data_IF_382729478180
#
_entry.id   IF_382729478180
#
_cell.length_a   1.000
_cell.length_b   1.000
_cell.length_c   1.000
_cell.angle_alpha   90.00
_cell.angle_beta   90.00
_cell.angle_gamma   90.00
#
_symmetry.space_group_name_H-M   'P 1'
#
loop_
_entity.id
_entity.type
_entity.pdbx_description
1 polymer ?
#
# COMPACT_ATOMS: atom_id res chain seq x y z
N UNK A 1 19.45 7.02 -4.67
CA UNK A 1 17.87 6.67 -4.44
C UNK A 1 17.46 5.10 -4.15
N UNK A 2 17.09 5.02 -3.09
CA UNK A 2 16.42 3.54 -2.56
C UNK A 2 15.25 3.66 -2.76
N UNK A 3 14.87 2.59 -4.35
CA UNK A 3 13.68 2.47 -4.59
C UNK A 3 13.14 1.36 -5.14
N UNK A 4 12.11 0.76 -4.97
CA UNK A 4 11.77 -0.59 -5.13
C UNK A 4 10.36 -0.68 -6.18
N UNK A 5 9.56 -1.59 -6.92
CA UNK A 5 8.09 -1.87 -7.18
C UNK A 5 8.26 -3.09 -7.26
N UNK A 6 7.06 -3.49 -6.58
CA UNK A 6 6.63 -4.67 -6.43
C UNK A 6 5.47 -4.79 -7.13
N UNK A 7 4.80 -5.31 -7.80
CA UNK A 7 3.42 -6.76 -7.91
C UNK A 7 2.97 -7.41 -7.63
N UNK A 8 2.31 -8.07 -6.67
CA UNK A 8 1.78 -9.23 -6.55
C UNK A 8 0.53 -9.25 -6.62
N UNK A 9 0.42 -10.58 -7.71
CA UNK A 9 -1.23 -10.90 -7.70
C UNK A 9 -1.16 -12.19 -6.94
N UNK A 10 -2.07 -12.49 -6.10
CA UNK A 10 -3.01 -13.89 -6.29
C UNK A 10 -4.49 -14.23 -6.34
N UNK A 11 -5.17 -14.94 -6.20
CA UNK A 11 -6.27 -15.16 -6.38
C UNK A 11 -7.52 -14.41 -5.76
N UNK A 12 -6.87 -13.61 -4.51
CA UNK A 12 -7.79 -12.70 -3.64
C UNK A 12 -7.40 -11.01 -3.97
N UNK A 13 -6.35 -11.12 -4.36
CA UNK A 13 -5.32 -9.94 -4.65
C UNK A 13 -4.85 -9.45 -5.83
N UNK A 14 -4.75 -8.21 -6.35
CA UNK A 14 -4.17 -7.75 -6.90
C UNK A 14 -3.37 -6.41 -6.60
N UNK A 15 -2.48 -6.37 -6.40
CA UNK A 15 -1.62 -5.15 -5.17
C UNK A 15 -0.12 -4.73 -6.05
N UNK A 16 -0.15 -3.25 -6.02
CA UNK A 16 1.04 -3.01 -6.52
C UNK A 16 1.68 -2.04 -6.16
N UNK A 17 2.85 -1.65 -5.75
CA UNK A 17 3.36 -1.07 -4.58
C UNK A 17 4.90 -0.33 -5.19
N UNK A 18 4.41 1.03 -5.34
CA UNK A 18 5.99 1.45 -5.23
C UNK A 18 6.68 2.39 -4.27
N UNK A 19 7.94 1.98 -3.44
CA UNK A 19 8.36 2.62 -2.23
C UNK A 19 9.62 3.16 -3.06
N UNK A 20 9.99 4.22 -2.54
CA UNK A 20 11.51 5.26 -2.20
C UNK A 20 11.84 5.38 -0.87
N UNK A 21 12.74 5.07 -0.48
CA UNK A 21 13.07 5.10 0.95
C UNK A 21 13.52 6.40 1.07
N UNK A 22 13.86 6.96 0.17
CA UNK A 22 14.77 8.97 0.14
C UNK A 22 13.86 9.66 -0.34
N UNK A 23 12.55 9.50 0.14
CA UNK A 23 11.29 10.53 0.07
C UNK A 23 10.97 11.64 0.33
N UNK A 24 9.92 12.34 0.38
CA UNK A 24 9.58 13.07 1.11
C UNK A 24 7.96 13.37 2.17
N UNK A 25 7.78 11.70 1.98
CA UNK A 25 6.44 11.71 2.64
C UNK A 25 5.55 11.58 2.24
N UNK A 26 5.49 11.55 1.03
CA UNK A 26 4.33 11.83 -0.02
C UNK A 26 3.54 9.86 -0.34
N UNK A 27 2.24 9.99 -0.12
CA UNK A 27 1.44 8.86 -0.20
C UNK A 27 0.12 8.79 -1.33
N UNK A 28 0.21 8.32 -2.06
CA UNK A 28 -0.96 7.64 -3.11
C UNK A 28 -1.26 6.18 -2.83
N UNK A 29 -2.39 6.45 -1.95
CA UNK A 29 -3.41 5.35 -1.61
C UNK A 29 -4.91 4.75 -2.04
N UNK A 30 -4.69 3.50 -2.56
CA UNK A 30 -6.11 3.15 -2.63
C UNK A 30 -6.40 1.59 -2.68
N UNK A 31 -6.18 1.38 -1.24
CA UNK A 31 -6.11 -0.15 -1.09
C UNK A 31 -7.79 0.03 -1.19
N UNK A 32 -8.71 0.34 -1.00
CA UNK A 32 -10.41 0.04 -1.14
C UNK A 32 -10.45 -0.02 0.29
N UNK A 33 -9.55 0.30 1.29
CA UNK A 33 -10.00 0.15 3.28
C UNK A 33 -9.52 1.49 3.50
N UNK A 34 -10.44 2.74 3.68
CA UNK A 34 -10.07 3.63 3.93
C UNK A 34 -9.30 4.32 5.33
N UNK A 35 -9.52 3.12 6.38
CA UNK A 35 -8.68 3.01 7.59
C UNK A 35 -7.36 2.43 7.22
N UNK A 36 -6.77 1.52 6.30
CA UNK A 36 -6.14 1.27 6.35
C UNK A 36 -4.62 2.03 5.43
N UNK A 37 -5.49 3.12 4.56
CA UNK A 37 -5.22 4.17 3.37
C UNK A 37 -4.74 5.11 4.64
N UNK A 38 -5.52 5.59 5.80
CA UNK A 38 -5.03 6.53 6.76
C UNK A 38 -3.81 6.15 7.53
N UNK A 39 -3.28 5.00 8.09
CA UNK A 39 -2.45 3.91 9.08
C UNK A 39 -0.89 4.09 8.03
N UNK A 40 -1.04 3.70 6.37
CA UNK A 40 0.45 4.28 5.33
C UNK A 40 0.34 5.43 4.98
N UNK A 41 -0.53 6.18 5.15
CA UNK A 41 0.21 7.41 5.43
C UNK A 41 0.62 7.70 6.07
N UNK A 42 0.13 7.59 7.71
CA UNK A 42 1.01 8.00 9.10
C UNK A 42 2.81 7.08 8.82
N UNK A 43 2.89 5.87 8.09
CA UNK A 43 4.15 5.50 8.07
C UNK A 43 4.70 6.28 6.96
N UNK A 44 4.54 6.94 5.39
CA UNK A 44 4.76 7.29 4.55
C UNK A 44 5.09 9.24 4.98
N UNK A 45 4.52 9.35 6.09
CA UNK A 45 4.87 11.23 6.53
C UNK A 45 5.89 10.65 7.57
N UNK A 46 5.90 10.05 8.47
CA UNK A 46 6.71 9.90 9.50
C UNK A 46 8.43 9.16 9.67
N UNK A 47 8.02 8.16 8.34
CA UNK A 47 9.73 7.53 7.98
C UNK A 47 10.30 8.43 6.43
N UNK A 48 9.18 9.65 6.67
CA UNK A 48 10.28 10.41 5.18
C UNK A 48 10.62 9.55 3.70
N UNK A 49 9.48 8.34 3.61
CA UNK A 49 9.35 7.47 2.40
C UNK A 49 8.32 8.46 1.20
N UNK A 50 8.31 8.21 0.40
CA UNK A 50 7.47 8.08 -0.77
C UNK A 50 6.43 6.81 -0.70
N UNK A 51 5.49 6.62 -0.71
CA UNK A 51 4.67 5.18 -1.01
C UNK A 51 3.36 5.36 -2.12
N UNK A 52 3.41 4.55 -3.23
CA UNK A 52 2.34 4.61 -3.91
C UNK A 52 1.91 3.20 -3.54
N UNK A 53 0.72 2.80 -3.77
CA UNK A 53 -0.34 1.65 -3.26
C UNK A 53 -1.18 1.92 -4.19
N UNK A 54 -1.64 0.58 -5.35
CA UNK A 54 -2.95 0.19 -5.51
C UNK A 54 -3.46 -1.37 -5.01
N UNK A 55 -4.49 -1.26 -4.55
CA UNK A 55 -4.78 -2.82 -4.72
C UNK A 55 -6.17 -2.83 -5.23
N UNK A 56 -6.41 -3.86 -5.46
CA UNK A 56 -7.91 -4.88 -5.60
C UNK A 56 -7.71 -5.79 -5.06
N UNK A 57 -8.92 -6.17 -3.87
CA UNK A 57 -9.13 -7.47 -2.97
C UNK A 57 -10.40 -7.81 -2.72
N UNK A 58 -10.71 -8.88 -2.62
CA UNK A 58 -12.45 -9.37 -2.21
C UNK A 58 -12.92 -8.84 -1.06
N UNK A 59 -13.10 -7.82 -0.96
CA UNK A 59 -13.62 -7.01 0.12
C UNK A 59 -14.81 -7.39 0.28
N UNK A 60 -15.80 -7.98 -0.23
CA UNK A 60 -16.68 -8.93 0.32
C UNK A 60 -16.65 -9.67 0.84
N UNK A 61 -15.72 -10.50 0.83
CA UNK A 61 -15.58 -11.33 2.14
C UNK A 61 -15.23 -10.88 3.22
N UNK A 62 -13.83 -10.29 3.32
CA UNK A 62 -13.98 -9.17 4.60
C UNK A 62 -12.70 -7.86 4.16
N UNK A 63 -11.49 -7.38 4.67
CA UNK A 63 -10.54 -7.12 4.40
C UNK A 63 -8.80 -7.45 4.49
N UNK A 64 -9.25 -9.11 5.56
CA UNK A 64 -7.98 -9.88 6.15
C UNK A 64 -7.24 -9.75 4.94
N UNK A 65 -7.46 -10.24 3.73
CA UNK A 65 -6.20 -10.63 2.75
C UNK A 65 -5.91 -9.27 1.93
N UNK A 66 -6.86 -8.01 1.57
CA UNK A 66 -6.24 -6.87 1.43
C UNK A 66 -5.01 -6.57 2.22
N UNK A 67 -5.35 -6.69 4.03
CA UNK A 67 -4.49 -5.94 4.22
C UNK A 67 -3.20 -6.92 4.84
N UNK A 68 -3.35 -8.30 4.85
CA UNK A 68 -2.36 -8.85 4.72
C UNK A 68 -1.28 -9.07 3.36
N UNK A 69 -1.56 -8.92 2.25
CA UNK A 69 -0.85 -8.99 0.83
C UNK A 69 -0.51 -7.60 0.73
N UNK A 70 -0.55 -6.34 1.55
CA UNK A 70 -0.48 -5.25 1.46
C UNK A 70 0.77 -4.97 2.21
N UNK A 71 0.57 -5.81 3.74
CA UNK A 71 1.67 -5.37 4.89
C UNK A 71 2.85 -6.36 4.76
#
# INVERSE_FOLDING_TARGET
MRSAQVNRDTLETQVRVSLNLDGGGKAALDSGIPFLDHMLEQIARHALIDLDISARGDLHIDAHHTVEDIG
#
